data_IF_253319660639
#
_entry.id   IF_253319660639
#
_cell.length_a   1.000
_cell.length_b   1.000
_cell.length_c   1.000
_cell.angle_alpha   90.00
_cell.angle_beta   90.00
_cell.angle_gamma   90.00
#
_symmetry.space_group_name_H-M   'P 1'
#
loop_
_entity.id
_entity.type
_entity.pdbx_description
1 polymer ?
#
# COMPACT_ATOMS: atom_id res chain seq x y z
N UNK A 1 -10.53 -20.85 0.81
CA UNK A 1 -10.97 -19.42 1.13
C UNK A 1 -9.49 -18.73 0.71
N UNK A 2 -9.47 -17.27 0.53
CA UNK A 2 -8.94 -15.79 0.40
C UNK A 2 -8.99 -15.48 1.62
N UNK A 3 -8.05 -15.37 2.38
CA UNK A 3 -7.69 -14.35 3.03
C UNK A 3 -6.37 -13.20 2.88
N UNK A 4 -6.65 -12.42 2.03
CA UNK A 4 -5.67 -10.92 1.77
C UNK A 4 -5.25 -10.22 2.52
N UNK A 5 -3.40 -10.35 2.64
CA UNK A 5 -3.12 -9.04 3.73
C UNK A 5 -2.92 -7.91 2.87
N UNK A 6 -3.20 -6.31 3.26
CA UNK A 6 -3.04 -5.68 2.44
C UNK A 6 -1.42 -4.93 2.99
N UNK A 7 -0.88 -4.20 1.51
CA UNK A 7 0.47 -3.49 1.46
C UNK A 7 1.88 -4.23 1.67
N UNK A 8 1.76 -5.42 1.18
CA UNK A 8 2.91 -5.96 1.21
C UNK A 8 3.87 -4.85 0.02
N UNK A 9 4.99 -5.45 0.62
CA UNK A 9 5.94 -4.23 0.28
C UNK A 9 5.94 -2.76 0.07
N UNK A 10 4.75 -1.95 1.48
CA UNK A 10 5.00 -0.67 1.70
C UNK A 10 6.35 -1.07 2.31
N UNK A 11 6.72 -1.56 3.67
CA UNK A 11 7.88 -1.12 4.51
C UNK A 11 8.64 -2.42 4.68
N UNK A 12 10.18 -2.97 5.09
CA UNK A 12 10.25 -3.69 5.48
C UNK A 12 9.59 -4.69 6.60
N UNK A 13 9.17 -3.76 7.53
CA UNK A 13 8.38 -4.21 8.66
C UNK A 13 6.89 -5.26 8.30
N UNK A 14 5.97 -4.06 7.54
CA UNK A 14 4.98 -4.58 7.37
C UNK A 14 5.42 -6.31 6.16
N UNK A 15 6.30 -6.06 5.41
CA UNK A 15 6.17 -7.16 4.61
C UNK A 15 6.87 -8.38 5.65
N UNK A 16 7.97 -8.83 6.82
CA UNK A 16 7.57 -9.38 7.39
C UNK A 16 6.65 -9.75 7.67
N UNK A 17 5.81 -8.99 8.83
CA UNK A 17 4.44 -9.17 8.96
C UNK A 17 3.81 -10.10 8.14
N UNK A 18 3.56 -10.03 7.13
CA UNK A 18 2.92 -10.37 5.96
C UNK A 18 3.44 -11.94 6.02
N UNK A 19 4.84 -12.14 5.46
CA UNK A 19 5.38 -12.92 5.49
C UNK A 19 4.91 -14.10 6.87
N UNK A 20 5.23 -13.22 7.49
CA UNK A 20 5.29 -14.67 9.13
C UNK A 20 3.20 -14.96 9.49
N UNK A 21 3.02 -14.37 8.52
CA UNK A 21 1.57 -14.64 9.12
C UNK A 21 1.04 -15.46 7.33
N UNK A 22 1.75 -15.29 7.00
CA UNK A 22 1.60 -16.83 5.89
C UNK A 22 2.02 -17.95 6.36
N UNK A 23 3.41 -17.51 6.34
CA UNK A 23 4.31 -18.98 6.79
C UNK A 23 3.84 -19.71 7.89
N UNK A 24 3.16 -18.96 9.11
CA UNK A 24 2.55 -19.29 9.98
C UNK A 24 1.15 -19.24 10.60
N UNK A 25 0.37 -18.72 9.59
CA UNK A 25 -1.07 -18.23 10.04
C UNK A 25 -1.83 -18.78 8.76
N UNK A 26 -3.19 -17.74 8.64
CA UNK A 26 -3.82 -17.84 7.53
C UNK A 26 -3.90 -16.82 6.62
N UNK A 27 -3.10 -16.36 6.13
CA UNK A 27 -3.08 -15.74 4.72
C UNK A 27 -2.88 -15.99 3.80
N UNK A 28 -3.21 -16.10 2.72
CA UNK A 28 -3.16 -16.92 1.41
C UNK A 28 -2.98 -15.94 0.17
N UNK A 29 -3.38 -15.19 0.25
CA UNK A 29 -2.73 -14.19 -0.80
C UNK A 29 -2.38 -12.61 -0.24
N UNK A 30 -1.71 -11.72 -0.70
CA UNK A 30 -1.48 -10.86 -0.54
C UNK A 30 -1.73 -9.68 -2.04
N UNK A 31 -1.78 -8.17 -1.54
CA UNK A 31 -1.79 -7.14 -2.27
C UNK A 31 -0.40 -6.27 -2.38
N UNK A 32 0.32 -6.27 -2.84
CA UNK A 32 1.85 -5.61 -3.62
C UNK A 32 1.66 -4.23 -3.46
N UNK A 33 2.13 -3.26 -3.15
CA UNK A 33 1.99 -1.92 -3.36
C UNK A 33 4.26 -1.91 -4.21
N UNK A 34 3.70 -1.44 -5.46
CA UNK A 34 5.04 -1.59 -5.97
C UNK A 34 6.05 -0.57 -6.46
N UNK A 35 5.64 0.86 -5.81
CA UNK A 35 5.97 1.57 -5.55
C UNK A 35 7.16 2.16 -4.48
N UNK A 36 7.17 1.40 -3.62
CA UNK A 36 8.29 1.81 -2.25
C UNK A 36 9.05 0.77 -2.34
N UNK A 37 9.99 1.08 -1.48
CA UNK A 37 11.22 0.53 -1.35
C UNK A 37 11.09 -0.76 -0.93
N UNK A 38 10.41 -1.20 -0.45
CA UNK A 38 10.18 -2.58 -0.29
C UNK A 38 10.00 -3.57 -0.73
N UNK A 39 9.23 -3.35 -2.02
CA UNK A 39 8.30 -4.08 -3.05
C UNK A 39 9.13 -4.89 -3.64
N UNK A 40 10.92 -5.13 -3.73
CA UNK A 40 11.46 -5.86 -4.91
C UNK A 40 11.96 -6.90 -3.63
N UNK A 41 11.86 -6.52 -2.62
CA UNK A 41 12.09 -7.59 -1.56
C UNK A 41 10.71 -8.73 -1.10
N UNK A 42 9.56 -7.89 -0.91
CA UNK A 42 8.53 -8.66 -1.15
C UNK A 42 8.04 -9.54 -2.44
N UNK A 43 8.03 -8.45 -4.01
CA UNK A 43 7.82 -9.21 -5.07
C UNK A 43 8.96 -10.79 -5.35
N UNK A 44 10.28 -10.71 -4.83
CA UNK A 44 11.41 -11.76 -4.43
C UNK A 44 10.97 -12.91 -3.64
N UNK A 45 10.27 -12.63 -2.68
CA UNK A 45 9.60 -13.75 -1.59
C UNK A 45 8.76 -14.51 -2.23
N UNK A 46 7.48 -13.54 -2.94
CA UNK A 46 6.22 -13.65 -3.56
C UNK A 46 6.42 -15.22 -5.32
N UNK A 47 7.99 -14.59 -5.56
CA UNK A 47 8.11 -15.62 -6.24
C UNK A 47 8.72 -16.82 -5.43
N UNK A 48 9.18 -16.96 -4.90
CA UNK A 48 9.94 -18.03 -4.49
C UNK A 48 8.91 -18.67 -3.48
N UNK A 49 8.06 -18.17 -3.41
CA UNK A 49 6.81 -18.85 -2.56
C UNK A 49 5.08 -19.07 -3.30
N UNK A 50 5.26 -20.13 -3.79
CA UNK A 50 4.13 -20.03 -5.22
C UNK A 50 2.75 -20.19 -4.44
N UNK A 51 2.51 -20.51 -2.86
CA UNK A 51 1.54 -21.01 -2.04
C UNK A 51 0.82 -19.59 -1.52
N UNK A 52 1.66 -18.56 -1.83
CA UNK A 52 1.13 -17.36 -1.50
C UNK A 52 0.97 -16.58 -2.83
N UNK A 53 -0.75 -16.52 -3.18
CA UNK A 53 -1.04 -15.72 -4.26
C UNK A 53 -0.85 -14.42 -4.22
N UNK A 54 -0.24 -13.46 -5.02
CA UNK A 54 0.44 -12.20 -5.05
C UNK A 54 -0.55 -11.04 -6.23
N UNK A 55 -1.14 -10.49 -5.91
CA UNK A 55 -1.55 -9.23 -6.91
C UNK A 55 -1.22 -7.96 -6.61
N UNK A 56 -1.71 -6.87 -7.35
CA UNK A 56 -1.44 -5.57 -7.17
C UNK A 56 -2.37 -4.81 -6.24
N UNK A 57 -1.61 -4.25 -5.63
CA UNK A 57 -2.32 -2.91 -4.82
C UNK A 57 -2.10 -1.86 -5.17
N UNK A 58 -2.96 -1.04 -6.09
CA UNK A 58 -3.18 -0.09 -6.40
C UNK A 58 -3.44 1.05 -6.10
N UNK A 59 -2.30 1.91 -5.69
CA UNK A 59 -1.84 3.04 -5.10
C UNK A 59 -2.31 4.73 -5.74
N UNK A 60 -3.28 5.33 -5.21
CA UNK A 60 -3.80 6.38 -5.82
C UNK A 60 -2.92 7.52 -4.92
N UNK A 61 -3.23 7.35 -3.75
CA UNK A 61 -2.66 8.41 -2.36
C UNK A 61 -3.50 7.56 -1.06
N UNK A 62 -2.53 8.52 -0.52
CA UNK A 62 -3.41 8.04 1.46
C UNK A 62 -3.22 9.28 2.39
N UNK A 63 -4.70 9.16 2.74
CA UNK A 63 -5.03 10.12 3.64
C UNK A 63 -4.68 9.49 5.18
N UNK A 64 -4.71 10.65 6.22
CA UNK A 64 -4.37 9.94 7.25
C UNK A 64 -5.61 10.74 8.16
N UNK A 65 -5.83 10.33 9.44
CA UNK A 65 -6.70 11.44 10.32
C UNK A 65 -5.86 11.70 11.10
N UNK A 66 -5.83 12.95 11.34
CA UNK A 66 -5.02 13.62 12.16
C UNK A 66 -5.48 14.64 13.48
N UNK A 67 -5.59 15.03 14.69
CA UNK A 67 -6.43 15.85 15.19
C UNK A 67 -7.24 16.70 14.70
N UNK A 68 -8.50 15.34 14.69
CA UNK A 68 -9.66 15.31 14.27
C UNK A 68 -10.17 15.87 12.86
N UNK A 69 -9.04 15.85 11.94
CA UNK A 69 -8.84 16.41 10.56
C UNK A 69 -8.34 15.65 9.34
N UNK A 70 -9.10 15.08 8.23
CA UNK A 70 -8.49 14.56 7.40
C UNK A 70 -7.64 15.12 6.86
N UNK A 71 -6.50 14.32 6.58
CA UNK A 71 -5.16 15.16 6.12
C UNK A 71 -4.67 14.37 4.64
N UNK A 72 -4.16 14.86 4.09
CA UNK A 72 -3.66 14.09 2.58
C UNK A 72 -2.11 13.82 2.94
N UNK A 73 -1.64 12.49 3.08
CA UNK A 73 -0.59 12.16 3.42
C UNK A 73 0.52 12.43 2.32
N UNK A 74 -0.25 11.98 0.52
CA UNK A 74 0.68 12.06 -0.42
C UNK A 74 -0.42 11.94 -1.45
N UNK A 75 -0.28 11.82 -2.60
CA UNK A 75 -1.03 11.41 -3.96
C UNK A 75 -0.34 11.35 -4.92
N UNK A 76 -0.17 9.98 -5.98
CA UNK A 76 -0.03 9.63 -6.88
C UNK A 76 -0.10 10.30 -8.10
N UNK A 77 -1.80 10.30 -8.06
CA UNK A 77 -2.23 10.63 -9.39
C UNK A 77 -2.66 11.88 -9.56
N UNK A 78 -2.78 13.43 -10.15
CA UNK A 78 -4.23 14.05 -9.64
C UNK A 78 -5.27 13.83 -10.36
N UNK A 79 -6.06 13.21 -9.15
CA UNK A 79 -7.59 12.76 -9.77
C UNK A 79 -8.01 14.41 -10.45
N UNK A 80 -8.66 14.74 -11.30
CA UNK A 80 -9.04 15.29 -11.71
C UNK A 80 -10.17 16.00 -11.32
N UNK A 81 -10.53 16.95 -11.34
CA UNK A 81 -11.98 17.61 -10.08
C UNK A 81 -13.33 17.07 -11.22
N UNK A 82 -14.00 16.66 -10.33
CA UNK A 82 -15.41 16.64 -11.06
C UNK A 82 -15.34 18.08 -10.22
N UNK A 83 -16.51 18.80 -10.89
CA UNK A 83 -16.66 20.80 -10.82
C UNK A 83 -17.67 20.11 -9.58
N UNK A 84 -17.40 20.76 -8.14
CA UNK A 84 -18.08 20.93 -7.37
C UNK A 84 -17.55 20.70 -5.77
N UNK A 85 -16.59 20.19 -5.18
CA UNK A 85 -16.03 20.39 -4.02
C UNK A 85 -14.93 20.97 -4.14
N UNK A 86 -14.93 22.51 -3.47
CA UNK A 86 -13.59 23.68 -2.97
C UNK A 86 -13.37 22.74 -1.58
N UNK A 87 -12.19 22.74 -1.86
CA UNK A 87 -11.40 22.73 -0.37
C UNK A 87 -9.63 22.83 -0.49
N UNK A 88 -9.25 23.98 0.20
CA UNK A 88 -8.14 24.47 0.28
C UNK A 88 -7.02 23.75 -0.18
N UNK A 89 -5.83 24.25 -0.49
CA UNK A 89 -4.28 24.35 -0.79
C UNK A 89 -3.52 22.62 -0.05
N UNK A 90 -3.89 21.56 -0.45
CA UNK A 90 -3.40 20.73 -0.14
C UNK A 90 -1.24 20.39 -0.47
N UNK A 91 -0.41 20.03 0.53
CA UNK A 91 1.07 20.64 0.12
C UNK A 91 1.31 20.22 -1.22
N UNK A 92 2.49 20.11 -2.04
CA UNK A 92 3.13 19.52 -2.83
C UNK A 92 3.31 18.66 -2.98
N UNK A 93 3.13 17.76 -4.70
CA UNK A 93 3.46 16.57 -4.60
C UNK A 93 5.07 16.03 -4.50
N UNK A 94 5.48 16.26 -3.41
CA UNK A 94 6.59 15.81 -2.33
C UNK A 94 7.13 14.90 -3.14
N UNK A 95 8.57 14.27 -3.48
CA UNK A 95 9.08 12.61 -3.81
C UNK A 95 8.53 11.99 -2.40
N UNK A 96 8.47 10.61 -2.96
CA UNK A 96 7.85 9.38 -2.47
C UNK A 96 9.06 10.10 -1.17
N UNK A 97 9.67 8.76 0.33
CA UNK A 97 10.17 9.42 0.85
C UNK A 97 11.25 8.01 0.28
#
# INVERSE_FOLDING_TARGET
MIVNADDFGFSPGVSRGIVAAHERGIVTSASLMVRWPAAVAAAAYGRAHPALSVGLHVDLGQDAYRDGRQVTLYRVIPLGRRRGRRRRGGPPVGRLP
#
